data_IF_668745717852
#
_entry.id   IF_668745717852
#
_cell.length_a   1.000
_cell.length_b   1.000
_cell.length_c   1.000
_cell.angle_alpha   90.00
_cell.angle_beta   90.00
_cell.angle_gamma   90.00
#
_symmetry.space_group_name_H-M   'P 1'
#
loop_
_entity.id
_entity.type
_entity.pdbx_description
1 polymer ?
#
# COMPACT_ATOMS: atom_id res chain seq x y z
N UNK A 1 -40.51 8.37 40.73
CA UNK A 1 -39.83 9.02 40.15
C UNK A 1 -38.37 9.40 40.15
N UNK A 2 -37.79 8.62 39.18
CA UNK A 2 -36.01 7.76 39.13
C UNK A 2 -35.01 8.95 39.13
N UNK A 3 -34.42 9.35 39.63
CA UNK A 3 -33.62 10.59 39.26
C UNK A 3 -32.26 10.02 38.84
N UNK A 4 -31.86 9.97 37.64
CA UNK A 4 -31.13 9.46 36.81
C UNK A 4 -29.74 10.82 37.43
N UNK A 5 -28.58 9.44 37.90
CA UNK A 5 -27.19 10.36 38.33
C UNK A 5 -26.27 10.70 36.81
N UNK A 6 -26.14 11.89 36.73
CA UNK A 6 -25.29 12.68 35.93
C UNK A 6 -23.90 11.84 36.28
N UNK A 7 -23.37 10.52 34.78
CA UNK A 7 -22.16 10.22 34.90
C UNK A 7 -21.08 11.18 34.22
N UNK A 8 -20.43 12.23 35.29
CA UNK A 8 -19.10 13.03 34.94
C UNK A 8 -18.73 12.62 33.69
N UNK A 9 -17.86 13.36 32.84
CA UNK A 9 -16.53 12.96 32.43
C UNK A 9 -15.99 12.81 32.80
N UNK A 10 -14.71 11.80 32.96
CA UNK A 10 -13.52 11.98 33.66
C UNK A 10 -12.37 12.03 33.06
N UNK A 11 -12.14 13.47 32.58
CA UNK A 11 -11.38 13.99 32.04
C UNK A 11 -9.91 13.61 32.37
N UNK A 12 -9.39 13.07 31.56
CA UNK A 12 -7.65 12.14 32.04
C UNK A 12 -6.72 13.16 32.08
N UNK A 13 -6.71 13.35 33.18
CA UNK A 13 -5.49 14.45 33.64
C UNK A 13 -4.09 13.96 32.96
N UNK A 14 -3.14 14.14 32.43
CA UNK A 14 -1.77 13.47 32.48
C UNK A 14 -1.01 14.06 33.57
N UNK A 15 -0.22 13.11 34.18
CA UNK A 15 0.64 12.98 35.31
C UNK A 15 1.99 13.48 35.24
N UNK A 16 3.08 14.05 36.06
CA UNK A 16 4.05 14.63 35.58
C UNK A 16 5.09 13.96 34.44
N UNK A 17 5.08 12.58 35.21
CA UNK A 17 5.86 11.48 34.57
C UNK A 17 5.46 11.07 33.01
N UNK A 18 4.60 11.56 32.82
CA UNK A 18 3.76 11.38 31.51
C UNK A 18 3.93 12.47 30.26
N UNK A 19 4.24 13.71 31.28
CA UNK A 19 4.32 15.14 30.73
C UNK A 19 5.94 14.89 29.88
N UNK A 20 6.42 14.40 31.09
CA UNK A 20 7.60 14.41 30.88
C UNK A 20 9.22 13.20 29.91
N UNK A 21 7.53 12.15 29.40
CA UNK A 21 7.86 11.10 28.41
C UNK A 21 7.59 11.29 27.15
N UNK A 22 6.40 12.63 27.48
CA UNK A 22 5.84 13.04 25.78
C UNK A 22 7.18 13.97 25.30
N UNK A 23 8.00 14.79 26.32
CA UNK A 23 8.75 15.65 26.13
C UNK A 23 10.57 14.57 26.00
N UNK A 24 10.84 13.44 26.20
CA UNK A 24 11.38 12.82 25.57
C UNK A 24 11.93 12.27 24.31
N UNK A 25 12.47 13.66 23.21
CA UNK A 25 12.54 12.68 22.25
C UNK A 25 13.99 12.03 22.05
N UNK A 26 13.65 10.52 21.17
CA UNK A 26 14.57 9.33 20.95
C UNK A 26 15.30 9.87 19.90
N UNK A 27 16.22 10.25 19.72
CA UNK A 27 17.09 10.62 18.16
C UNK A 27 16.95 9.08 17.18
N UNK A 28 17.31 7.87 18.25
CA UNK A 28 17.39 6.71 17.40
C UNK A 28 16.53 6.38 17.06
N UNK A 29 15.21 6.24 17.50
CA UNK A 29 13.85 5.88 17.12
C UNK A 29 13.69 6.64 15.82
N UNK A 30 13.63 8.22 15.48
CA UNK A 30 13.66 8.59 14.19
C UNK A 30 14.17 8.22 12.77
N UNK A 31 15.57 7.84 13.23
CA UNK A 31 16.31 7.31 12.66
C UNK A 31 15.91 5.67 12.06
N UNK A 32 15.43 5.23 12.77
CA UNK A 32 15.03 3.89 12.61
C UNK A 32 13.55 3.59 12.02
N UNK A 33 13.13 4.79 12.15
CA UNK A 33 11.69 4.50 11.55
C UNK A 33 11.96 5.06 10.12
N UNK A 34 12.59 5.81 9.82
CA UNK A 34 13.20 6.58 8.55
C UNK A 34 14.23 5.57 7.75
N UNK A 35 15.01 4.39 8.18
CA UNK A 35 15.41 3.59 7.54
C UNK A 35 14.75 2.60 7.01
N UNK A 36 13.75 2.13 8.05
CA UNK A 36 12.40 1.20 7.71
C UNK A 36 11.62 1.70 6.69
N UNK A 37 11.16 2.69 6.82
CA UNK A 37 10.42 4.04 5.58
C UNK A 37 11.18 3.85 4.36
N UNK A 38 12.39 4.04 4.63
CA UNK A 38 13.30 3.75 3.49
C UNK A 38 13.67 2.39 2.64
N UNK A 39 13.81 1.79 3.58
CA UNK A 39 13.68 -0.28 3.16
C UNK A 39 12.45 -0.57 2.30
N UNK A 40 11.70 0.20 3.42
CA UNK A 40 9.91 -0.30 3.09
C UNK A 40 9.50 0.59 1.49
N UNK A 41 10.24 1.12 1.72
CA UNK A 41 10.02 2.19 0.02
C UNK A 41 10.85 1.66 -1.03
N UNK A 42 12.19 1.51 -0.75
CA UNK A 42 13.44 0.43 -1.61
C UNK A 42 12.51 -0.39 -2.38
N UNK A 43 11.44 -1.49 -1.16
CA UNK A 43 11.29 -2.76 -1.30
C UNK A 43 10.18 -2.94 -2.04
N UNK A 44 9.19 -2.15 -1.91
CA UNK A 44 7.93 -2.19 -1.90
C UNK A 44 8.05 -1.64 -3.50
N UNK A 45 8.67 0.20 -3.72
CA UNK A 45 9.11 0.84 -4.88
C UNK A 45 10.11 -0.07 -5.38
N UNK A 46 9.94 -0.83 -6.11
CA UNK A 46 11.35 -1.37 -7.08
C UNK A 46 11.70 0.43 -7.62
N UNK A 47 12.38 0.74 -6.57
CA UNK A 47 12.49 2.99 -6.87
C UNK A 47 12.27 3.07 -8.30
N UNK A 48 12.40 2.23 -9.63
CA UNK A 48 11.64 2.95 -10.77
C UNK A 48 10.39 2.14 -11.42
N UNK A 49 9.84 1.59 -10.79
CA UNK A 49 8.56 0.94 -10.77
C UNK A 49 7.68 1.09 -11.89
N UNK A 50 7.30 2.40 -11.03
CA UNK A 50 6.23 3.46 -11.64
C UNK A 50 7.16 4.46 -13.18
N UNK A 51 8.49 4.44 -13.08
CA UNK A 51 8.96 4.96 -13.89
C UNK A 51 9.25 4.20 -14.91
N UNK A 52 9.89 3.13 -15.06
CA UNK A 52 9.79 1.92 -15.70
C UNK A 52 8.48 1.54 -16.99
N UNK A 53 7.60 1.16 -15.85
CA UNK A 53 6.26 1.19 -16.59
C UNK A 53 5.61 2.44 -17.34
N UNK A 54 6.11 3.27 -16.88
CA UNK A 54 5.47 4.93 -17.44
C UNK A 54 6.45 5.05 -18.62
N UNK A 55 7.67 4.69 -18.40
CA UNK A 55 9.01 4.52 -19.61
C UNK A 55 8.78 3.97 -20.82
N UNK A 56 8.26 3.08 -20.79
CA UNK A 56 8.09 1.50 -21.72
C UNK A 56 6.71 1.92 -22.84
N UNK A 57 6.67 0.20 -23.57
CA UNK A 57 5.69 0.79 -24.82
C UNK A 57 4.30 0.76 -23.76
N UNK A 58 3.51 1.58 -24.85
CA UNK A 58 1.91 1.75 -24.37
C UNK A 58 1.44 0.53 -23.79
N UNK A 59 1.67 -0.54 -24.62
CA UNK A 59 0.97 -2.27 -24.43
C UNK A 59 2.00 -2.65 -24.08
N UNK A 60 2.10 -3.63 -23.06
CA UNK A 60 2.78 -4.86 -22.90
C UNK A 60 1.72 -6.50 -23.11
N UNK A 61 2.30 -7.11 -23.69
CA UNK A 61 1.80 -8.30 -23.59
C UNK A 61 2.01 -9.30 -22.26
N UNK A 62 1.36 -9.65 -21.39
CA UNK A 62 2.15 -11.12 -20.64
C UNK A 62 0.60 -12.47 -20.78
N UNK A 63 1.57 -13.36 -21.11
CA UNK A 63 0.63 -14.45 -21.09
C UNK A 63 -0.35 -14.59 -22.12
N UNK A 64 -0.19 -14.04 -23.61
CA UNK A 64 -1.44 -13.42 -24.24
C UNK A 64 -2.16 -12.62 -23.56
N UNK A 65 -1.75 -11.92 -22.90
CA UNK A 65 -2.81 -10.74 -22.38
C UNK A 65 -2.53 -9.51 -22.47
N UNK A 66 -2.59 -8.71 -23.21
CA UNK A 66 -2.59 -7.05 -23.62
C UNK A 66 -2.91 -6.38 -22.54
N UNK A 67 -2.17 -5.40 -21.47
CA UNK A 67 -1.87 -4.52 -20.23
C UNK A 67 -1.30 -3.47 -21.19
N UNK A 68 -2.22 -2.53 -20.20
CA UNK A 68 -1.32 -1.05 -20.39
C UNK A 68 -0.63 -0.63 -18.93
N UNK A 69 0.87 -0.44 -19.46
CA UNK A 69 1.58 -0.59 -17.95
C UNK A 69 1.80 0.49 -17.60
N UNK A 70 1.21 1.25 -17.90
CA UNK A 70 1.21 3.22 -17.23
C UNK A 70 -0.19 2.60 -16.02
N UNK A 71 -1.35 2.04 -16.41
CA UNK A 71 -2.67 2.14 -15.19
C UNK A 71 -2.02 0.80 -14.11
N UNK A 72 -1.05 0.08 -14.77
CA UNK A 72 -0.81 -1.04 -13.80
C UNK A 72 0.04 -0.27 -12.91
N UNK A 73 0.99 0.57 -13.39
CA UNK A 73 1.78 1.53 -12.47
C UNK A 73 0.99 1.80 -11.40
N UNK A 74 -0.01 2.70 -11.52
CA UNK A 74 -0.57 3.35 -10.38
C UNK A 74 -1.33 2.32 -9.33
N UNK A 75 -1.54 1.21 -9.35
CA UNK A 75 -1.98 -0.19 -8.70
C UNK A 75 -0.91 0.16 -7.12
N UNK A 76 0.18 -0.16 -7.12
CA UNK A 76 1.20 0.01 -5.41
C UNK A 76 0.28 1.34 -5.28
N UNK A 77 0.41 2.59 -5.50
CA UNK A 77 -0.19 3.55 -4.90
C UNK A 77 -1.46 3.81 -4.65
N UNK A 78 -2.59 3.17 -5.18
CA UNK A 78 -3.70 3.27 -4.74
C UNK A 78 -3.99 2.63 -3.58
N UNK A 79 -3.41 0.99 -3.79
CA UNK A 79 -3.03 0.49 -2.62
C UNK A 79 -2.73 0.67 -1.10
N UNK A 80 -2.23 1.26 -1.35
CA UNK A 80 -1.33 1.76 -0.05
C UNK A 80 -2.24 3.47 0.47
N UNK A 81 -2.13 3.83 -0.67
CA UNK A 81 -3.53 5.14 -0.30
C UNK A 81 -4.82 4.67 0.14
N UNK A 82 -4.96 3.67 0.29
CA UNK A 82 -6.75 3.16 0.49
C UNK A 82 -6.06 2.47 1.91
N UNK A 83 -5.08 2.10 2.80
CA UNK A 83 -4.63 1.59 3.56
C UNK A 83 -4.98 0.53 3.44
N UNK A 84 -4.98 -0.05 2.79
CA UNK A 84 -5.04 -2.05 2.53
C UNK A 84 -3.43 -1.89 2.18
N UNK A 85 -3.57 -3.64 2.87
CA UNK A 85 -1.86 -4.03 3.00
C UNK A 85 -1.81 -5.08 2.20
N UNK A 86 -0.72 -4.98 1.14
CA UNK A 86 -0.83 -6.30 0.79
C UNK A 86 0.62 -7.08 1.16
N UNK A 87 0.73 -8.58 1.18
CA UNK A 87 2.12 -9.41 1.34
C UNK A 87 1.91 -10.79 -0.08
N UNK A 88 3.33 -10.85 0.47
CA UNK A 88 3.77 -11.97 -0.58
C UNK A 88 2.73 -13.20 -0.18
N UNK A 89 2.35 -13.96 -0.92
CA UNK A 89 1.42 -14.84 -1.14
C UNK A 89 0.07 -14.82 -0.56
N UNK A 90 -0.97 -13.69 -1.25
CA UNK A 90 -1.81 -13.80 -0.64
C UNK A 90 -2.72 -14.50 -1.55
N UNK A 91 -3.52 -15.28 -0.96
CA UNK A 91 -4.62 -16.13 -1.59
C UNK A 91 -5.48 -15.27 -2.76
N UNK A 92 -6.06 -16.04 -3.66
CA UNK A 92 -7.17 -15.10 -4.66
C UNK A 92 -8.25 -14.43 -3.62
N UNK A 93 -8.78 -14.81 -2.89
CA UNK A 93 -10.12 -14.19 -1.89
C UNK A 93 -9.59 -13.03 -1.26
N UNK A 94 -8.54 -12.90 -0.65
CA UNK A 94 -7.75 -11.87 -0.26
C UNK A 94 -7.64 -10.78 -1.29
N UNK A 95 -7.24 -11.05 -2.52
CA UNK A 95 -6.59 -10.08 -3.59
C UNK A 95 -7.93 -9.47 -3.94
N UNK A 96 -9.68 -10.22 -4.28
CA UNK A 96 -10.31 -9.67 -4.22
C UNK A 96 -10.90 -8.45 -3.65
N UNK A 97 -10.60 -7.98 -2.31
CA UNK A 97 -11.20 -6.63 -2.09
C UNK A 97 -9.91 -5.17 -2.38
N UNK A 98 -8.96 -5.83 -2.72
CA UNK A 98 -7.72 -5.02 -3.39
C UNK A 98 -8.20 -4.83 -5.16
N UNK A 99 -8.44 -5.76 -5.72
CA UNK A 99 -9.38 -5.79 -7.22
C UNK A 99 -10.45 -4.65 -7.38
N UNK A 100 -10.96 -4.80 -6.28
CA UNK A 100 -12.03 -4.05 -6.38
C UNK A 100 -11.87 -2.16 -6.18
N UNK A 101 -11.05 -1.99 -5.01
CA UNK A 101 -10.21 -0.98 -4.71
C UNK A 101 -10.12 -0.05 -6.21
N UNK A 102 -8.73 -1.49 -6.40
CA UNK A 102 -8.20 -0.81 -7.63
C UNK A 102 -9.03 -0.53 -9.03
N UNK A 103 -9.90 -1.15 -8.98
CA UNK A 103 -11.25 -0.89 -10.25
C UNK A 103 -12.16 0.29 -9.61
N UNK A 104 -12.28 0.57 -8.51
CA UNK A 104 -12.93 1.73 -7.97
C UNK A 104 -11.88 3.01 -8.25
N UNK A 105 -11.18 3.28 -8.36
CA UNK A 105 -10.26 4.24 -8.38
C UNK A 105 -9.31 4.17 -9.76
N UNK A 106 -9.18 3.50 -10.39
CA UNK A 106 -8.83 3.76 -11.83
C UNK A 106 -10.08 2.82 -12.94
N UNK A 107 -11.02 4.08 -13.20
CA UNK A 107 -12.13 3.96 -13.75
C UNK A 107 -12.00 3.34 -15.44
N UNK A 108 -11.05 3.40 -15.97
CA UNK A 108 -10.45 2.74 -16.95
C UNK A 108 -9.73 1.91 -17.08
N UNK A 109 -9.81 0.83 -16.31
CA UNK A 109 -8.91 -0.23 -16.11
C UNK A 109 -9.50 -1.15 -16.17
N UNK A 110 -9.14 -3.01 -16.70
CA UNK A 110 -9.95 -3.71 -16.81
C UNK A 110 -9.48 -4.64 -15.83
N UNK A 111 -10.56 -5.43 -15.32
CA UNK A 111 -10.40 -6.24 -14.54
C UNK A 111 -8.92 -7.30 -14.82
N UNK A 112 -8.60 -7.46 -15.96
CA UNK A 112 -7.46 -8.66 -16.54
C UNK A 112 -5.77 -7.75 -15.87
N UNK A 113 -6.21 -5.95 -16.52
CA UNK A 113 -4.72 -5.08 -15.66
C UNK A 113 -5.08 -5.02 -15.03
N UNK A 114 -5.88 -5.11 -13.88
CA UNK A 114 -5.91 -5.22 -12.10
C UNK A 114 -5.81 -6.34 -11.67
N UNK A 115 -6.09 -7.57 -12.08
CA UNK A 115 -5.09 -8.51 -11.51
C UNK A 115 -3.81 -8.86 -12.31
N UNK A 116 -3.29 -8.64 -12.80
CA UNK A 116 -2.00 -8.25 -13.56
C UNK A 116 -0.95 -7.75 -12.87
N UNK A 117 -1.49 -6.21 -12.31
CA UNK A 117 -0.92 -5.49 -11.53
C UNK A 117 -0.76 -6.23 -9.97
N UNK A 118 -1.57 -6.26 -9.60
CA UNK A 118 -2.36 -7.18 -8.34
C UNK A 118 -1.62 -8.46 -7.92
N UNK A 119 -0.88 -8.95 -9.05
CA UNK A 119 -0.18 -10.06 -9.34
C UNK A 119 1.21 -9.91 -9.48
N UNK A 120 1.79 -8.83 -9.73
CA UNK A 120 3.06 -8.35 -9.87
C UNK A 120 3.52 -7.99 -8.08
N UNK A 121 2.91 -7.30 -7.81
CA UNK A 121 2.81 -6.89 -6.40
C UNK A 121 3.14 -7.98 -5.45
N UNK A 122 2.14 -8.57 -5.65
CA UNK A 122 2.28 -9.80 -4.39
C UNK A 122 3.03 -11.56 -4.88
N UNK A 123 3.32 -11.80 -6.16
CA UNK A 123 4.45 -12.81 -6.67
C UNK A 123 5.33 -12.18 -7.24
N UNK A 124 6.46 -13.01 -6.82
CA UNK A 124 7.68 -13.18 -7.14
C UNK A 124 8.16 -12.88 -8.50
N UNK A 125 7.23 -14.00 -9.29
CA UNK A 125 7.50 -14.54 -10.21
C UNK A 125 7.05 -13.42 -11.54
N UNK A 126 5.62 -13.33 -11.33
CA UNK A 126 5.16 -12.28 -11.93
C UNK A 126 5.37 -11.41 -11.97
N UNK A 127 5.81 -10.72 -10.93
CA UNK A 127 6.65 -9.47 -10.66
C UNK A 127 8.37 -9.10 -11.31
N UNK A 128 8.74 -10.48 -11.96
CA UNK A 128 9.84 -10.50 -12.94
C UNK A 128 9.30 -10.71 -14.50
N UNK A 129 8.32 -11.21 -14.27
CA UNK A 129 7.68 -11.08 -15.80
C UNK A 129 7.13 -9.47 -16.29
N UNK A 130 6.32 -8.99 -15.36
CA UNK A 130 5.72 -7.62 -15.50
C UNK A 130 7.20 -6.52 -15.67
N UNK A 131 8.05 -6.97 -14.44
CA UNK A 131 9.46 -5.84 -14.28
C UNK A 131 10.50 -6.02 -14.86
N UNK A 132 11.25 -7.46 -15.28
CA UNK A 132 12.19 -7.71 -15.77
C UNK A 132 12.16 -7.98 -17.80
N UNK A 133 10.59 -8.17 -18.04
CA UNK A 133 10.98 -7.85 -19.37
C UNK A 133 11.21 -6.54 -19.89
N UNK A 134 12.48 -6.40 -19.31
CA UNK A 134 13.61 -5.07 -19.36
C UNK A 134 14.73 -5.12 -19.67
#
# INVERSE_FOLDING_TARGET
MSKKGKKGKITHKSNEYEEQLSKMTFPGLESIINRNMEKINRQQAGGDYKAKMKSGAKYKTLRYQRYRPELVAEIPDIIMSSGLRYKTGMTAEQLKPLEQEVMRRIPNITEKEANIGINAITNIKDRRQVYTEL
#
